data_IF_365519724367
#
_entry.id   IF_365519724367
#
_cell.length_a   1.000
_cell.length_b   1.000
_cell.length_c   1.000
_cell.angle_alpha   90.00
_cell.angle_beta   90.00
_cell.angle_gamma   90.00
#
_symmetry.space_group_name_H-M   'P 1'
#
loop_
_entity.id
_entity.type
_entity.pdbx_description
1 polymer ?
#
# COMPACT_ATOMS: atom_id res chain seq x y z
N UNK A 1 -21.91 -30.07 9.70
CA UNK A 1 -21.24 -29.57 8.69
C UNK A 1 -21.76 -28.16 8.40
N UNK A 2 -20.78 -27.40 7.69
CA UNK A 2 -21.17 -26.27 7.34
C UNK A 2 -22.09 -25.92 6.42
N UNK A 3 -22.81 -24.42 6.36
CA UNK A 3 -24.41 -24.19 5.47
C UNK A 3 -23.38 -24.24 4.26
N UNK A 4 -22.13 -23.84 4.03
CA UNK A 4 -21.47 -23.68 2.95
C UNK A 4 -20.10 -24.43 2.69
N UNK A 5 -20.11 -25.46 2.17
CA UNK A 5 -18.14 -26.02 2.06
C UNK A 5 -17.71 -24.85 1.22
N UNK A 6 -16.80 -24.04 1.76
CA UNK A 6 -15.69 -23.50 0.75
C UNK A 6 -14.18 -24.27 0.61
N UNK A 7 -13.61 -23.63 -0.17
CA UNK A 7 -11.96 -23.93 0.08
C UNK A 7 -11.25 -24.02 1.44
N UNK A 8 -11.47 -23.04 2.05
CA UNK A 8 -10.57 -23.03 3.97
C UNK A 8 -11.20 -24.47 4.21
N UNK A 9 -12.82 -24.97 4.35
CA UNK A 9 -13.37 -26.23 4.90
C UNK A 9 -12.58 -27.33 4.04
N UNK A 10 -12.29 -27.51 2.90
CA UNK A 10 -11.37 -28.52 2.63
C UNK A 10 -10.27 -28.13 3.25
N UNK A 11 -9.59 -27.35 2.91
CA UNK A 11 -7.75 -27.16 3.82
C UNK A 11 -7.94 -27.86 5.31
N UNK A 12 -8.90 -27.24 5.79
CA UNK A 12 -9.03 -27.31 7.56
C UNK A 12 -9.02 -29.01 7.65
N UNK A 13 -10.16 -30.00 6.51
CA UNK A 13 -10.63 -31.21 6.65
C UNK A 13 -9.29 -32.14 6.43
N UNK A 14 -8.90 -31.45 5.45
CA UNK A 14 -7.37 -32.05 4.78
C UNK A 14 -6.55 -32.13 5.88
N UNK A 15 -6.27 -30.86 6.56
CA UNK A 15 -5.34 -30.49 7.88
C UNK A 15 -5.38 -31.48 9.03
N UNK A 16 -6.49 -31.53 9.43
CA UNK A 16 -7.03 -32.57 10.03
C UNK A 16 -6.62 -33.98 10.10
N UNK A 17 -7.23 -34.24 9.17
CA UNK A 17 -6.91 -35.26 8.40
C UNK A 17 -5.64 -35.72 8.62
N UNK A 18 -5.06 -35.44 7.86
CA UNK A 18 -3.35 -35.36 7.76
C UNK A 18 -2.40 -35.30 9.19
N UNK A 19 -2.52 -34.52 9.97
CA UNK A 19 -1.69 -33.44 10.82
C UNK A 19 -0.74 -33.76 11.44
N UNK A 20 -0.82 -35.47 11.89
CA UNK A 20 0.12 -36.13 12.41
C UNK A 20 1.18 -36.62 11.09
N UNK A 21 0.58 -36.55 10.01
CA UNK A 21 1.69 -36.75 9.03
C UNK A 21 2.22 -35.12 8.76
N UNK A 22 1.69 -33.76 8.52
CA UNK A 22 2.09 -32.54 8.70
C UNK A 22 3.19 -32.49 9.69
N UNK A 23 3.00 -32.32 10.56
CA UNK A 23 4.04 -32.56 12.56
C UNK A 23 4.87 -33.15 11.86
N UNK A 24 4.99 -34.68 11.52
CA UNK A 24 5.96 -35.52 11.59
C UNK A 24 7.06 -35.10 10.29
N UNK A 25 6.30 -34.86 9.06
CA UNK A 25 6.91 -34.52 8.29
C UNK A 25 8.68 -33.75 8.43
N UNK A 26 8.86 -32.71 9.43
CA UNK A 26 9.92 -31.76 9.39
C UNK A 26 11.04 -32.52 10.35
N UNK A 27 10.41 -33.74 11.38
CA UNK A 27 11.21 -34.55 11.90
C UNK A 27 11.59 -35.71 11.39
N UNK A 28 10.92 -36.31 10.35
CA UNK A 28 11.08 -37.59 9.01
C UNK A 28 12.48 -36.67 8.16
N UNK A 29 12.29 -35.37 7.93
CA UNK A 29 13.36 -34.94 7.17
C UNK A 29 14.77 -34.74 7.87
N UNK A 30 14.27 -33.99 9.07
CA UNK A 30 15.52 -33.74 9.46
C UNK A 30 16.67 -35.06 10.09
N UNK A 31 15.84 -36.15 10.43
CA UNK A 31 16.14 -37.18 10.86
C UNK A 31 16.98 -37.99 9.71
N UNK A 32 16.14 -38.18 8.42
CA UNK A 32 16.44 -38.43 6.90
C UNK A 32 18.56 -37.69 6.83
N UNK A 33 18.12 -36.29 7.13
CA UNK A 33 19.25 -35.61 6.46
C UNK A 33 20.27 -35.69 7.77
N UNK A 34 20.46 -36.14 9.04
CA UNK A 34 21.53 -36.62 9.92
C UNK A 34 21.63 -37.78 9.40
N UNK A 35 21.35 -38.64 9.33
CA UNK A 35 21.70 -39.94 8.51
C UNK A 35 22.56 -39.74 7.00
N UNK A 36 22.61 -38.85 6.48
CA UNK A 36 22.43 -38.62 5.32
C UNK A 36 24.37 -37.81 5.48
N UNK A 37 24.20 -36.60 6.56
CA UNK A 37 25.34 -36.08 7.24
C UNK A 37 26.08 -37.15 7.50
N UNK A 38 26.02 -38.37 8.40
CA UNK A 38 26.75 -39.37 9.24
C UNK A 38 27.80 -39.41 8.08
N UNK A 39 26.54 -40.63 6.77
CA UNK A 39 27.28 -41.49 5.77
C UNK A 39 28.32 -40.37 5.20
N UNK A 40 28.10 -39.47 4.70
CA UNK A 40 29.25 -38.23 4.52
C UNK A 40 30.01 -38.00 4.69
N UNK A 41 30.01 -37.99 6.22
CA UNK A 41 31.15 -37.77 7.16
C UNK A 41 31.94 -38.79 6.90
N UNK A 42 31.82 -40.14 7.08
CA UNK A 42 32.33 -41.76 7.84
C UNK A 42 33.10 -41.61 5.44
N UNK A 43 32.64 -41.13 4.69
CA UNK A 43 33.08 -40.68 3.07
C UNK A 43 33.91 -39.96 2.84
N UNK A 44 34.14 -39.14 3.81
CA UNK A 44 35.03 -37.89 3.11
C UNK A 44 34.33 -37.33 2.39
N UNK A 45 32.63 -36.51 1.80
CA UNK A 45 32.31 -36.40 1.19
C UNK A 45 31.04 -35.13 1.68
N UNK A 46 31.69 -34.65 2.94
CA UNK A 46 31.62 -33.44 3.26
C UNK A 46 32.31 -31.98 3.15
N UNK A 47 31.30 -30.65 3.24
CA UNK A 47 31.95 -29.51 2.59
C UNK A 47 31.71 -28.40 3.16
N UNK A 48 32.39 -27.25 2.75
CA UNK A 48 31.96 -26.15 3.64
C UNK A 48 31.83 -25.35 3.08
N UNK A 49 30.64 -24.17 3.82
CA UNK A 49 29.88 -22.94 3.29
C UNK A 49 30.83 -21.55 3.17
N UNK A 50 30.94 -21.36 1.84
CA UNK A 50 32.02 -20.44 2.53
C UNK A 50 31.37 -18.76 2.84
N UNK A 51 30.45 -18.80 3.51
CA UNK A 51 29.85 -17.06 3.66
C UNK A 51 29.39 -17.48 4.89
N UNK A 52 29.09 -18.76 5.38
CA UNK A 52 28.73 -19.14 6.99
C UNK A 52 30.00 -20.27 7.82
N UNK A 53 30.31 -20.18 7.00
CA UNK A 53 31.47 -21.35 7.50
C UNK A 53 30.88 -22.69 8.26
N UNK A 54 29.34 -23.40 7.51
CA UNK A 54 28.80 -24.55 7.84
C UNK A 54 29.49 -25.85 7.15
N UNK A 55 30.23 -26.09 8.35
CA UNK A 55 31.39 -27.57 7.65
C UNK A 55 30.54 -28.98 7.54
N UNK A 56 29.14 -28.69 7.94
CA UNK A 56 27.99 -30.26 7.60
C UNK A 56 27.49 -30.06 6.24
N UNK A 57 27.60 -29.81 5.66
CA UNK A 57 26.86 -29.11 4.51
C UNK A 57 26.93 -30.60 2.92
N UNK A 58 26.19 -30.93 2.54
CA UNK A 58 26.04 -32.23 1.75
C UNK A 58 26.23 -31.04 0.38
N UNK A 59 26.95 -31.83 -0.51
CA UNK A 59 26.71 -31.44 -1.83
C UNK A 59 25.98 -30.70 -2.68
N UNK A 60 24.33 -31.36 -2.38
CA UNK A 60 23.12 -31.30 -2.95
C UNK A 60 22.52 -30.46 -2.30
N UNK A 61 23.21 -29.27 -1.22
CA UNK A 61 22.59 -28.40 -0.34
C UNK A 61 23.80 -27.20 -0.80
N UNK A 62 24.76 -26.94 -1.92
CA UNK A 62 25.76 -25.93 -2.36
C UNK A 62 25.27 -25.96 -3.58
N UNK A 63 25.55 -24.52 -3.67
CA UNK A 63 25.68 -23.86 -5.05
C UNK A 63 26.45 -22.91 -5.10
N UNK A 64 27.40 -23.09 -6.60
CA UNK A 64 28.26 -22.36 -6.94
C UNK A 64 28.51 -21.43 -7.54
N UNK A 65 29.40 -20.60 -7.24
CA UNK A 65 29.71 -19.67 -8.60
C UNK A 65 30.44 -19.72 -9.60
N UNK A 66 30.21 -18.90 -10.86
CA UNK A 66 31.41 -19.86 -12.00
C UNK A 66 32.92 -20.07 -11.40
N UNK A 67 33.62 -19.23 -10.75
CA UNK A 67 34.64 -19.76 -10.43
C UNK A 67 34.87 -20.99 -9.46
N UNK A 68 33.67 -21.60 -8.79
CA UNK A 68 33.72 -22.70 -8.31
C UNK A 68 33.72 -22.86 -6.82
N UNK A 69 33.64 -21.41 -6.22
CA UNK A 69 33.52 -21.11 -4.53
C UNK A 69 32.07 -21.77 -4.35
N UNK A 70 31.80 -22.31 -3.24
CA UNK A 70 30.67 -23.26 -2.70
C UNK A 70 30.03 -22.52 -1.84
N UNK A 71 28.75 -22.37 -1.47
CA UNK A 71 27.81 -21.96 -0.83
C UNK A 71 26.26 -22.89 -0.68
N UNK A 72 25.93 -22.55 0.55
CA UNK A 72 24.77 -23.11 0.94
C UNK A 72 23.40 -22.49 0.60
N UNK A 73 22.54 -23.34 0.03
CA UNK A 73 21.36 -22.70 -1.09
C UNK A 73 20.92 -21.15 0.01
N UNK A 74 20.87 -21.49 1.22
CA UNK A 74 20.27 -21.18 2.00
C UNK A 74 20.93 -19.70 2.17
N UNK A 75 22.17 -19.52 2.04
CA UNK A 75 23.21 -18.16 2.25
C UNK A 75 22.73 -17.53 0.93
N UNK A 76 22.79 -18.05 -0.18
CA UNK A 76 22.41 -17.39 -1.53
C UNK A 76 21.10 -17.21 -1.33
N UNK A 77 20.35 -17.37 -1.22
CA UNK A 77 18.86 -17.16 -1.13
C UNK A 77 18.68 -15.73 -0.30
N UNK A 78 19.08 -15.92 0.97
CA UNK A 78 19.31 -14.48 1.80
C UNK A 78 19.94 -13.67 0.98
N UNK A 79 21.04 -13.24 0.76
CA UNK A 79 22.06 -12.49 0.02
C UNK A 79 20.83 -12.13 -1.14
N UNK A 80 20.17 -13.54 -2.45
CA UNK A 80 19.64 -12.57 -3.49
C UNK A 80 18.40 -12.12 -3.41
N UNK A 81 17.68 -12.37 -2.06
CA UNK A 81 16.37 -11.56 -1.34
C UNK A 81 16.55 -10.20 -0.89
N UNK A 82 18.49 -9.78 -0.23
CA UNK A 82 18.71 -8.92 0.19
C UNK A 82 18.38 -7.73 -0.84
N UNK A 83 19.44 -8.26 -2.20
CA UNK A 83 19.98 -7.58 -3.02
C UNK A 83 18.46 -7.17 -3.91
N UNK A 84 17.77 -8.06 -4.52
CA UNK A 84 16.69 -7.91 -5.39
C UNK A 84 15.82 -7.06 -4.04
N UNK A 85 15.75 -7.03 -2.97
CA UNK A 85 15.30 -6.14 -1.74
C UNK A 85 15.83 -4.77 -1.81
N UNK A 86 17.14 -4.31 -1.87
CA UNK A 86 17.68 -3.16 -2.71
C UNK A 86 17.60 -2.99 -3.87
N UNK A 87 16.58 -3.21 -4.38
CA UNK A 87 16.37 -2.85 -6.02
C UNK A 87 17.72 -3.38 -6.85
N UNK A 88 18.85 -4.01 -6.66
CA UNK A 88 19.52 -4.36 -7.66
C UNK A 88 19.26 -5.53 -8.33
N UNK A 89 19.46 -5.48 -9.77
CA UNK A 89 19.64 -7.49 -10.12
C UNK A 89 20.60 -7.88 -10.69
N UNK A 90 21.82 -7.55 -9.51
CA UNK A 90 22.96 -8.47 -10.10
C UNK A 90 23.31 -9.18 -8.38
N UNK A 91 23.71 -9.91 -8.69
CA UNK A 91 24.04 -11.03 -7.88
C UNK A 91 25.39 -11.72 -7.25
N UNK A 92 26.07 -11.08 -6.87
CA UNK A 92 27.26 -11.36 -6.65
C UNK A 92 27.67 -12.42 -5.62
N UNK A 93 28.90 -13.05 -5.89
CA UNK A 93 29.91 -14.11 -5.41
C UNK A 93 29.76 -13.77 -3.87
N UNK A 94 29.63 -14.63 -2.96
CA UNK A 94 29.61 -14.24 -1.40
C UNK A 94 31.17 -14.48 -0.92
N UNK A 95 32.14 -14.93 -1.93
CA UNK A 95 33.30 -15.24 -1.41
C UNK A 95 34.29 -13.91 -1.73
N UNK A 96 35.24 -13.53 -0.33
CA UNK A 96 36.16 -12.30 -0.85
C UNK A 96 36.84 -12.15 -1.72
N UNK A 97 36.81 -11.37 -2.81
CA UNK A 97 37.86 -11.28 -3.68
C UNK A 97 37.62 -11.76 -4.98
N UNK A 98 36.40 -12.12 -5.05
CA UNK A 98 35.47 -12.80 -6.21
C UNK A 98 34.72 -11.75 -6.94
N UNK A 99 34.68 -11.64 -8.23
CA UNK A 99 33.79 -10.56 -9.13
C UNK A 99 32.93 -11.37 -9.73
N UNK A 100 32.93 -12.57 -9.84
CA UNK A 100 31.98 -12.75 -10.75
C UNK A 100 30.49 -12.66 -9.86
N UNK A 101 29.46 -13.01 -10.74
CA UNK A 101 28.21 -13.26 -9.83
C UNK A 101 27.48 -14.33 -10.58
N UNK A 102 26.61 -15.04 -8.91
CA UNK A 102 25.88 -16.09 -9.34
C UNK A 102 25.17 -16.14 -10.65
N UNK A 103 24.87 -17.09 -11.54
CA UNK A 103 24.76 -17.59 -12.62
C UNK A 103 22.80 -17.41 -12.83
N UNK A 104 22.13 -16.88 -12.88
CA UNK A 104 20.65 -16.86 -13.39
C UNK A 104 20.22 -18.70 -13.64
N UNK A 105 20.68 -19.37 -13.91
CA UNK A 105 20.79 -21.04 -14.03
C UNK A 105 21.04 -21.50 -12.78
N UNK A 106 21.83 -20.97 -11.97
CA UNK A 106 22.03 -21.58 -10.48
C UNK A 106 20.59 -20.87 -9.55
N UNK A 107 20.51 -19.75 -9.95
CA UNK A 107 19.80 -19.02 -8.53
C UNK A 107 17.80 -19.97 -9.23
N UNK A 108 17.94 -19.91 -10.41
CA UNK A 108 16.54 -20.99 -10.89
C UNK A 108 16.39 -22.08 -10.48
N UNK A 109 17.44 -23.00 -10.05
CA UNK A 109 17.02 -24.12 -8.75
C UNK A 109 16.97 -24.11 -7.93
N UNK A 110 17.46 -22.71 -6.71
CA UNK A 110 17.46 -22.69 -5.35
C UNK A 110 16.16 -21.78 -5.49
N UNK A 111 16.26 -20.72 -5.98
CA UNK A 111 14.74 -19.95 -5.49
C UNK A 111 13.97 -20.29 -5.90
N UNK A 112 12.29 -19.91 -5.06
CA UNK A 112 11.15 -19.86 -5.08
C UNK A 112 10.90 -19.39 -6.35
N UNK A 113 10.15 -19.97 -7.38
CA UNK A 113 9.35 -19.28 -8.65
C UNK A 113 8.72 -18.64 -8.52
N UNK A 114 8.39 -18.32 -8.01
CA UNK A 114 7.60 -16.53 -7.75
C UNK A 114 8.69 -15.75 -7.37
N UNK A 115 9.96 -15.84 -6.78
CA UNK A 115 10.86 -14.70 -6.25
C UNK A 115 11.62 -14.76 -7.70
N UNK A 116 11.74 -15.49 -8.19
CA UNK A 116 12.76 -15.92 -9.27
C UNK A 116 12.13 -15.10 -10.67
N UNK A 117 10.50 -15.19 -10.86
CA UNK A 117 10.32 -14.56 -12.00
C UNK A 117 10.14 -13.31 -11.94
N UNK A 118 9.86 -12.69 -10.83
CA UNK A 118 10.53 -11.16 -10.36
C UNK A 118 11.61 -10.38 -10.59
N UNK A 119 12.22 -10.87 -10.61
CA UNK A 119 14.21 -11.12 -10.47
C UNK A 119 14.02 -11.02 -11.77
N UNK A 120 13.57 -12.00 -12.91
CA UNK A 120 13.92 -11.95 -14.19
C UNK A 120 13.15 -10.85 -14.89
N UNK A 121 11.87 -10.63 -14.55
CA UNK A 121 10.94 -9.56 -14.77
C UNK A 121 11.65 -8.34 -14.75
N UNK A 122 12.46 -8.14 -13.25
CA UNK A 122 12.90 -6.74 -13.45
C UNK A 122 14.30 -6.65 -14.18
N UNK A 123 14.98 -7.76 -14.56
CA UNK A 123 16.34 -7.76 -15.44
C UNK A 123 16.09 -7.31 -16.79
N UNK A 124 14.76 -7.81 -17.27
CA UNK A 124 14.31 -7.35 -18.61
C UNK A 124 13.53 -6.16 -18.40
N UNK A 125 13.11 -5.50 -17.56
CA UNK A 125 12.66 -3.80 -17.00
C UNK A 125 13.85 -3.43 -17.40
N UNK A 126 15.40 -3.47 -16.82
CA UNK A 126 15.82 -2.81 -16.60
C UNK A 126 16.95 -2.64 -17.62
N UNK A 127 17.27 -3.98 -18.68
CA UNK A 127 18.16 -4.20 -20.12
C UNK A 127 16.89 -3.63 -21.29
N UNK A 128 15.64 -3.03 -21.03
CA UNK A 128 14.77 -2.58 -22.02
C UNK A 128 14.83 -1.23 -21.92
N UNK A 129 15.08 -0.82 -20.42
CA UNK A 129 15.58 0.67 -20.18
C UNK A 129 17.18 1.48 -20.80
N UNK A 130 17.70 0.31 -20.88
CA UNK A 130 18.87 0.47 -21.12
C UNK A 130 19.46 0.52 -22.65
N UNK A 131 18.71 -0.14 -23.11
CA UNK A 131 18.82 -0.16 -24.81
C UNK A 131 18.73 1.16 -25.71
N UNK A 132 17.89 2.32 -24.97
CA UNK A 132 17.75 3.45 -25.12
C UNK A 132 16.96 3.74 -26.38
N UNK A 133 15.92 3.04 -26.84
CA UNK A 133 14.97 2.73 -27.62
C UNK A 133 14.53 3.61 -28.42
N UNK A 134 14.11 3.80 -29.45
CA UNK A 134 13.33 5.77 -29.23
C UNK A 134 12.16 5.66 -29.40
N UNK A 135 11.70 6.37 -29.50
CA UNK A 135 10.00 6.30 -29.09
C UNK A 135 9.73 5.30 -27.74
N UNK A 136 10.57 4.97 -27.35
CA UNK A 136 9.76 3.87 -26.38
C UNK A 136 9.11 4.64 -25.10
N UNK A 137 7.85 4.00 -24.97
CA UNK A 137 6.82 4.44 -23.98
C UNK A 137 6.91 3.57 -23.03
N UNK A 138 6.86 3.53 -21.60
CA UNK A 138 6.47 2.42 -20.49
C UNK A 138 5.10 2.71 -19.83
N UNK A 139 4.10 1.76 -19.79
CA UNK A 139 3.23 1.90 -19.12
C UNK A 139 3.56 2.08 -17.68
N UNK A 140 2.69 3.21 -17.22
CA UNK A 140 2.96 3.39 -15.33
C UNK A 140 2.99 2.90 -14.25
N UNK A 141 1.84 1.67 -14.61
CA UNK A 141 1.44 0.51 -13.97
C UNK A 141 1.73 -0.93 -13.52
N UNK A 142 2.74 -0.96 -14.48
CA UNK A 142 3.37 -2.70 -15.06
C UNK A 142 4.31 -2.04 -16.48
N UNK A 143 5.18 -3.74 -15.78
CA UNK A 143 6.22 -3.84 -17.07
C UNK A 143 6.27 -3.69 -18.07
N UNK A 144 4.78 -3.49 -18.88
CA UNK A 144 4.90 -3.18 -20.31
C UNK A 144 5.88 -2.04 -20.60
N UNK A 145 6.09 -2.20 -22.35
CA UNK A 145 6.68 -1.04 -22.40
C UNK A 145 6.35 -1.49 -24.26
N UNK A 146 6.29 -0.17 -25.02
CA UNK A 146 5.65 -0.37 -26.48
C UNK A 146 6.46 1.01 -26.97
N UNK A 147 6.25 0.90 -28.32
CA UNK A 147 6.97 1.73 -29.14
C UNK A 147 5.74 2.91 -30.07
N UNK A 148 5.85 3.96 -29.70
CA UNK A 148 4.78 5.14 -30.10
C UNK A 148 5.64 6.14 -30.99
N UNK A 149 5.74 5.74 -32.13
CA UNK A 149 6.68 6.71 -33.34
C UNK A 149 5.79 8.16 -33.32
N UNK A 150 4.20 8.62 -33.21
CA UNK A 150 3.53 9.35 -33.62
C UNK A 150 3.54 10.22 -32.27
N UNK A 151 4.19 11.74 -32.26
CA UNK A 151 4.07 12.26 -30.71
C UNK A 151 2.82 13.10 -30.43
N UNK A 152 1.64 12.87 -31.55
CA UNK A 152 0.35 13.23 -31.10
C UNK A 152 -0.45 12.02 -30.42
N UNK A 153 -0.18 10.73 -30.19
CA UNK A 153 -0.60 10.49 -28.92
C UNK A 153 -0.52 10.01 -28.13
N UNK A 154 -1.41 10.80 -27.25
CA UNK A 154 -1.42 11.18 -26.01
C UNK A 154 -1.73 9.82 -24.73
N UNK A 155 -2.34 8.99 -25.75
CA UNK A 155 -2.40 7.81 -24.70
C UNK A 155 -1.98 6.59 -24.62
N UNK A 156 -1.51 6.21 -23.89
CA UNK A 156 -0.95 4.66 -23.89
C UNK A 156 -1.56 3.92 -23.39
N UNK A 157 -1.85 2.94 -24.33
CA UNK A 157 -2.95 1.47 -24.16
C UNK A 157 -2.21 0.50 -23.58
N UNK A 158 -2.03 -0.42 -22.97
CA UNK A 158 -1.05 -1.17 -22.05
C UNK A 158 -1.38 -2.44 -22.44
N UNK A 159 -1.10 -3.37 -23.53
CA UNK A 159 -1.27 -4.50 -23.93
C UNK A 159 -0.82 -5.89 -23.11
N UNK A 160 -0.90 -5.60 -22.27
CA UNK A 160 -0.33 -6.40 -20.73
C UNK A 160 -1.50 -6.99 -20.47
N UNK A 161 -2.19 -8.00 -20.35
CA UNK A 161 -3.68 -8.49 -20.09
C UNK A 161 -3.90 -8.55 -18.70
N UNK A 162 -2.70 -8.80 -17.96
CA UNK A 162 -3.15 -8.62 -16.76
C UNK A 162 -3.53 -7.10 -16.34
N UNK A 163 -3.06 -5.77 -16.98
CA UNK A 163 -3.02 -4.82 -16.97
C UNK A 163 -4.16 -3.95 -17.39
N UNK A 164 -4.25 -3.86 -19.10
CA UNK A 164 -4.95 -3.36 -20.03
C UNK A 164 -5.42 -1.96 -19.36
N UNK A 165 -4.59 -0.70 -18.62
CA UNK A 165 -5.30 0.01 -17.96
C UNK A 165 -4.55 0.96 -19.10
N UNK A 166 -5.46 2.54 -19.68
CA UNK A 166 -4.89 3.29 -20.07
C UNK A 166 -4.42 4.27 -19.67
N UNK A 167 -3.16 4.91 -19.91
CA UNK A 167 -2.00 5.71 -18.99
C UNK A 167 -2.39 6.94 -20.21
N UNK A 168 -2.08 8.62 -19.60
CA UNK A 168 -1.15 9.48 -20.41
C UNK A 168 0.39 9.59 -20.49
N UNK A 169 0.52 9.79 -21.66
CA UNK A 169 2.16 9.63 -21.96
C UNK A 169 2.77 10.43 -21.23
N UNK A 170 2.16 12.22 -21.27
CA UNK A 170 2.65 12.95 -20.63
C UNK A 170 2.93 13.18 -19.20
N UNK A 171 1.61 12.83 -18.68
CA UNK A 171 1.85 12.68 -16.61
C UNK A 171 1.85 11.80 -16.65
N UNK A 172 1.98 9.94 -17.03
CA UNK A 172 1.85 9.14 -16.47
C UNK A 172 0.97 8.74 -15.44
N UNK A 173 -0.09 9.73 -15.72
CA UNK A 173 -1.47 9.40 -15.25
C UNK A 173 -2.71 8.50 -15.61
N UNK A 174 -3.97 7.52 -15.07
CA UNK A 174 -4.80 7.12 -15.93
C UNK A 174 -5.26 8.01 -16.93
N UNK A 175 -5.65 7.59 -17.62
CA UNK A 175 -6.12 7.96 -19.01
C UNK A 175 -7.10 9.20 -18.43
N UNK A 176 -7.32 10.66 -18.92
CA UNK A 176 -7.99 11.69 -18.40
C UNK A 176 -8.51 12.62 -19.45
N UNK A 177 -8.46 11.64 -20.90
CA UNK A 177 -8.89 12.74 -21.92
C UNK A 177 -10.53 12.77 -21.70
N UNK A 178 -11.13 14.24 -21.63
CA UNK A 178 -11.01 15.25 -22.31
C UNK A 178 -9.74 16.16 -21.94
N UNK A 179 -9.67 16.24 -20.63
CA UNK A 179 -8.90 17.11 -19.53
C UNK A 179 -7.54 16.92 -19.55
N UNK A 180 -7.18 17.88 -19.51
CA UNK A 180 -5.58 18.30 -19.29
C UNK A 180 -4.81 17.98 -18.68
N UNK A 181 -3.53 17.64 -18.66
CA UNK A 181 -2.29 17.17 -17.45
C UNK A 181 -2.70 17.61 -16.51
N UNK A 182 -2.83 19.53 -16.46
CA UNK A 182 -2.84 20.02 -15.14
C UNK A 182 -4.27 20.45 -14.68
N UNK A 183 -5.49 19.85 -15.44
CA UNK A 183 -6.66 19.35 -14.62
C UNK A 183 -6.58 18.42 -13.84
N UNK A 184 -5.81 17.43 -14.03
CA UNK A 184 -6.00 16.02 -13.05
C UNK A 184 -5.13 16.22 -11.94
N UNK A 185 -6.28 16.01 -11.41
CA UNK A 185 -5.66 15.96 -9.30
C UNK A 185 -4.30 14.80 -9.42
N UNK A 186 -3.01 15.29 -8.81
CA UNK A 186 -2.23 14.08 -8.63
C UNK A 186 -2.40 13.09 -7.87
N UNK A 187 -2.08 11.73 -7.48
CA UNK A 187 -2.09 11.42 -6.16
C UNK A 187 -1.93 11.74 -5.07
N UNK A 188 -0.49 12.72 -4.51
CA UNK A 188 -0.41 13.66 -3.73
C UNK A 188 -1.62 14.23 -3.39
N UNK A 189 -2.01 15.41 -4.41
CA UNK A 189 -3.22 15.92 -3.98
C UNK A 189 -4.41 15.33 -3.58
N UNK A 190 -4.80 14.48 -4.47
CA UNK A 190 -6.07 13.52 -3.88
C UNK A 190 -5.84 12.73 -2.03
N UNK A 191 -4.79 12.66 -2.13
CA UNK A 191 -4.63 12.23 -0.64
C UNK A 191 -4.78 13.13 0.48
N UNK A 192 -4.00 14.39 0.32
CA UNK A 192 -3.96 15.74 0.98
C UNK A 192 -5.71 15.75 1.11
N UNK A 193 -6.54 16.16 0.04
CA UNK A 193 -7.88 16.62 -0.46
C UNK A 193 -8.40 15.78 0.38
N UNK A 194 -8.16 14.03 0.40
CA UNK A 194 -9.21 13.17 0.95
C UNK A 194 -8.78 13.19 2.61
N UNK A 195 -7.65 13.23 3.01
CA UNK A 195 -7.68 13.15 4.36
C UNK A 195 -8.28 14.91 4.72
N UNK A 196 -8.04 15.98 4.34
CA UNK A 196 -8.91 17.03 4.99
C UNK A 196 -10.24 16.62 4.89
N UNK A 197 -10.88 16.38 4.02
CA UNK A 197 -12.41 15.82 3.59
C UNK A 197 -12.92 15.26 4.80
N UNK A 198 -11.79 13.53 5.07
CA UNK A 198 -12.31 13.39 6.34
C UNK A 198 -12.64 13.69 7.83
N UNK A 199 -11.46 14.64 8.07
CA UNK A 199 -11.45 15.59 8.97
C UNK A 199 -12.46 16.75 9.40
N UNK A 200 -13.01 17.19 8.38
CA UNK A 200 -13.81 18.14 8.31
C UNK A 200 -15.03 17.29 8.80
N UNK A 201 -15.44 16.02 8.25
CA UNK A 201 -16.52 15.32 8.27
C UNK A 201 -16.44 14.65 9.68
N UNK A 202 -15.31 14.41 10.02
CA UNK A 202 -15.20 14.36 11.43
C UNK A 202 -15.60 15.26 12.39
N UNK A 203 -15.63 16.79 12.13
CA UNK A 203 -15.26 17.81 13.24
C UNK A 203 -16.78 17.98 13.32
N UNK A 204 -17.53 18.06 11.89
CA UNK A 204 -19.30 18.18 11.67
C UNK A 204 -19.41 17.22 12.88
N UNK A 205 -19.25 15.98 12.42
CA UNK A 205 -20.07 15.06 13.56
C UNK A 205 -19.61 15.23 15.10
N UNK A 206 -20.90 14.87 16.05
CA UNK A 206 -20.40 14.97 17.45
C UNK A 206 -20.76 13.64 17.84
N UNK A 207 -19.76 13.63 19.08
CA UNK A 207 -19.50 11.72 19.25
C UNK A 207 -20.01 12.02 20.79
N UNK A 208 -20.99 11.09 21.25
CA UNK A 208 -21.37 10.74 22.75
C UNK A 208 -20.01 10.40 23.47
N UNK A 209 -20.11 11.37 24.28
CA UNK A 209 -18.74 11.09 25.05
C UNK A 209 -18.63 9.32 26.43
N UNK A 210 -19.93 8.89 26.24
CA UNK A 210 -20.18 7.53 27.06
C UNK A 210 -20.19 6.38 25.98
N UNK A 211 -21.03 6.37 24.87
CA UNK A 211 -20.56 5.04 24.38
C UNK A 211 -20.30 5.63 22.44
N UNK A 212 -19.52 6.91 22.35
CA UNK A 212 -19.09 7.00 21.33
C UNK A 212 -19.92 7.33 19.75
N UNK A 213 -21.40 6.69 20.26
CA UNK A 213 -22.40 7.01 18.61
C UNK A 213 -22.46 8.60 18.12
N UNK A 214 -22.16 8.29 17.00
CA UNK A 214 -22.12 9.53 16.27
C UNK A 214 -23.59 10.16 16.02
N UNK A 215 -23.62 11.77 15.77
CA UNK A 215 -24.63 12.27 15.86
C UNK A 215 -24.51 13.78 15.15
N UNK A 216 -25.74 14.13 13.93
CA UNK A 216 -25.87 15.42 13.80
C UNK A 216 -27.21 16.66 13.90
N UNK A 217 -27.39 17.14 14.26
CA UNK A 217 -28.14 17.99 14.95
C UNK A 217 -28.64 18.60 13.64
N UNK A 218 -30.11 18.12 13.17
CA UNK A 218 -30.95 19.24 12.12
C UNK A 218 -31.43 20.50 12.63
N UNK A 219 -32.33 20.45 13.53
CA UNK A 219 -32.94 21.49 14.35
C UNK A 219 -33.11 21.49 15.32
N UNK A 220 -33.92 22.69 16.50
CA UNK A 220 -34.30 22.28 17.65
C UNK A 220 -32.49 22.87 18.54
N UNK A 221 -33.01 22.25 20.19
CA UNK A 221 -32.06 22.61 21.24
C UNK A 221 -30.80 22.21 21.47
N UNK A 222 -29.76 22.75 21.58
CA UNK A 222 -28.32 22.43 22.01
C UNK A 222 -28.07 21.01 22.36
N UNK A 223 -28.67 20.94 23.98
CA UNK A 223 -29.00 19.71 24.88
C UNK A 223 -29.20 18.58 24.14
N UNK A 224 -28.35 17.89 23.52
CA UNK A 224 -28.24 16.39 23.52
C UNK A 224 -28.41 15.44 23.85
N UNK A 225 -29.20 14.76 23.94
CA UNK A 225 -29.45 13.39 25.37
C UNK A 225 -29.20 12.08 24.12
N UNK A 226 -28.09 11.38 24.55
CA UNK A 226 -28.01 10.22 24.08
C UNK A 226 -28.70 8.60 23.97
N UNK A 227 -28.98 7.39 23.76
CA UNK A 227 -29.72 6.67 24.02
C UNK A 227 -29.22 5.80 25.29
N UNK A 228 -27.80 6.00 25.37
CA UNK A 228 -27.42 5.93 26.68
C UNK A 228 -27.52 6.43 27.92
N UNK A 229 -28.25 7.38 27.64
CA UNK A 229 -28.77 8.63 28.87
C UNK A 229 -27.60 9.65 29.09
N UNK A 230 -26.31 9.53 28.45
CA UNK A 230 -25.68 10.92 28.37
C UNK A 230 -25.92 12.05 27.55
N UNK A 231 -25.32 12.93 28.09
CA UNK A 231 -26.12 14.49 28.22
C UNK A 231 -24.98 15.43 27.58
N UNK A 232 -24.94 15.98 26.26
CA UNK A 232 -23.93 17.40 26.18
C UNK A 232 -24.59 18.21 25.60
N UNK A 233 -23.82 19.65 25.10
CA UNK A 233 -24.03 20.72 24.38
C UNK A 233 -23.31 20.22 23.25
N UNK A 234 -24.36 20.68 22.04
CA UNK A 234 -24.25 20.37 20.75
C UNK A 234 -22.58 21.43 20.31
N UNK A 235 -23.06 22.27 20.99
CA UNK A 235 -22.72 24.08 20.31
C UNK A 235 -20.95 23.78 21.13
N UNK A 236 -20.93 23.50 22.33
CA UNK A 236 -19.52 23.29 22.92
C UNK A 236 -18.80 22.11 23.37
N UNK A 237 -19.35 20.67 22.88
CA UNK A 237 -19.39 19.82 23.02
C UNK A 237 -19.33 19.23 24.93
N UNK A 238 -19.57 20.11 26.09
CA UNK A 238 -19.58 19.67 27.08
C UNK A 238 -20.18 18.55 27.80
N UNK A 239 -19.94 18.10 28.79
CA UNK A 239 -20.08 16.93 28.78
C UNK A 239 -21.40 17.22 30.44
N UNK A 240 -22.18 16.17 30.17
CA UNK A 240 -23.10 15.65 31.68
C UNK A 240 -23.90 17.60 31.71
N UNK A 241 -24.52 17.92 30.83
CA UNK A 241 -25.14 19.38 31.13
C UNK A 241 -26.49 19.19 30.95
N UNK A 242 -26.56 20.01 31.93
CA UNK A 242 -28.34 20.42 32.54
C UNK A 242 -29.01 21.72 31.74
N UNK A 243 -30.09 22.25 31.93
CA UNK A 243 -30.13 23.65 31.47
C UNK A 243 -29.95 24.70 32.17
N UNK A 244 -28.64 24.65 32.69
CA UNK A 244 -28.34 25.76 33.56
C UNK A 244 -27.13 26.17 32.42
N UNK A 245 -26.37 25.41 32.16
CA UNK A 245 -25.65 25.62 30.95
C UNK A 245 -26.20 26.72 30.19
N UNK A 246 -26.98 26.54 29.77
CA UNK A 246 -28.13 28.05 28.70
C UNK A 246 -28.20 29.23 29.41
N UNK A 247 -27.80 29.67 30.50
CA UNK A 247 -28.23 30.84 31.92
C UNK A 247 -27.06 31.56 30.70
N UNK A 248 -26.01 31.31 30.32
CA UNK A 248 -25.12 32.33 29.44
C UNK A 248 -25.07 32.34 28.00
N UNK A 249 -24.63 33.53 27.07
CA UNK A 249 -25.16 34.00 25.64
C UNK A 249 -24.62 32.94 25.00
N UNK A 250 -22.90 32.49 25.39
CA UNK A 250 -22.23 31.73 24.83
C UNK A 250 -22.97 30.23 23.96
N UNK A 251 -23.92 29.55 24.31
CA UNK A 251 -24.43 28.22 23.67
C UNK A 251 -26.25 28.25 23.69
N UNK A 252 -26.50 29.31 24.60
CA UNK A 252 -28.20 29.48 23.51
C UNK A 252 -28.35 30.48 22.67
N UNK A 253 -29.30 29.90 22.14
CA UNK A 253 -29.55 30.29 20.39
C UNK A 253 -28.92 30.55 19.60
N UNK A 254 -28.02 29.37 19.57
CA UNK A 254 -27.01 29.36 18.41
C UNK A 254 -27.26 28.88 16.98
N UNK A 255 -27.25 29.10 15.97
CA UNK A 255 -27.79 28.44 14.91
C UNK A 255 -26.48 27.08 14.22
N UNK A 256 -26.88 26.05 14.05
CA UNK A 256 -26.38 24.72 13.79
C UNK A 256 -25.43 24.40 12.80
N UNK A 257 -26.02 25.59 11.56
CA UNK A 257 -25.19 25.85 10.30
C UNK A 257 -23.86 26.77 10.93
N UNK A 258 -24.25 28.05 11.47
CA UNK A 258 -22.62 28.47 11.97
C UNK A 258 -21.83 28.12 12.74
N UNK A 259 -22.20 26.86 13.57
CA UNK A 259 -20.96 26.25 14.54
C UNK A 259 -20.18 25.02 13.63
N UNK A 260 -20.89 24.98 12.02
CA UNK A 260 -21.09 23.54 11.21
C UNK A 260 -19.77 24.27 10.59
N UNK A 261 -20.04 25.43 10.12
CA UNK A 261 -19.31 26.89 8.88
C UNK A 261 -17.84 26.85 10.39
N UNK A 262 -17.87 27.47 11.50
CA UNK A 262 -16.82 27.17 12.06
C UNK A 262 -16.05 26.45 12.38
N UNK A 263 -16.56 25.15 12.80
CA UNK A 263 -15.88 23.65 12.77
C UNK A 263 -15.06 22.96 11.82
N UNK A 264 -15.86 23.46 10.52
CA UNK A 264 -15.21 23.48 9.14
C UNK A 264 -14.05 24.34 8.78
N UNK A 265 -13.72 25.51 8.76
CA UNK A 265 -12.88 26.61 8.96
C UNK A 265 -11.96 26.32 9.80
N UNK A 266 -12.14 25.89 11.61
CA UNK A 266 -11.01 25.99 11.91
C UNK A 266 -10.19 24.28 11.94
N UNK A 267 -11.22 23.29 11.17
CA UNK A 267 -10.54 22.18 10.94
C UNK A 267 -9.90 22.11 9.73
N UNK A 268 -10.27 23.02 8.70
CA UNK A 268 -8.79 22.92 7.07
C UNK A 268 -7.79 23.73 7.67
N UNK A 269 -7.80 25.13 8.64
CA UNK A 269 -6.23 24.93 9.06
C UNK A 269 -5.46 24.14 9.50
N UNK A 270 -6.42 23.54 10.51
CA UNK A 270 -5.63 22.66 11.96
C UNK A 270 -5.01 20.98 10.65
N UNK A 271 -6.12 20.81 9.88
CA UNK A 271 -5.86 19.37 9.43
C UNK A 271 -4.80 19.99 8.22
N UNK A 272 -4.84 21.11 7.48
CA UNK A 272 -3.46 21.59 6.45
C UNK A 272 -2.06 21.48 7.11
N UNK A 273 -2.55 22.12 8.17
CA UNK A 273 -1.06 22.36 9.07
C UNK A 273 -0.41 21.17 9.65
N UNK A 274 -1.20 19.67 10.20
CA UNK A 274 -0.97 18.75 10.62
C UNK A 274 -0.47 18.28 9.29
N UNK A 275 -1.06 17.77 8.30
CA UNK A 275 -0.70 17.25 7.03
C UNK A 275 0.62 17.53 6.63
N UNK A 276 1.10 18.80 6.31
CA UNK A 276 2.13 19.53 5.96
C UNK A 276 3.28 18.80 7.28
N UNK A 277 3.12 18.89 8.34
CA UNK A 277 3.91 18.63 9.42
C UNK A 277 4.20 17.16 9.27
N UNK A 278 2.81 15.99 8.89
CA UNK A 278 3.37 14.58 8.65
C UNK A 278 3.91 14.45 7.47
N UNK A 279 3.80 15.22 6.43
CA UNK A 279 4.32 15.52 4.95
C UNK A 279 5.11 16.08 4.82
N UNK A 280 6.45 16.32 4.81
CA UNK A 280 6.76 17.86 4.43
C UNK A 280 7.03 18.14 3.06
N UNK A 281 7.08 17.26 2.12
CA UNK A 281 7.30 17.09 0.77
C UNK A 281 5.50 17.66 0.18
N UNK A 282 4.64 17.61 1.17
CA UNK A 282 3.42 18.44 0.88
C UNK A 282 3.42 20.45 1.23
N UNK A 283 4.35 20.47 1.13
CA UNK A 283 4.04 21.96 2.00
C UNK A 283 4.20 22.93 0.75
N UNK A 284 4.40 22.45 -0.50
CA UNK A 284 4.63 23.64 -1.79
C UNK A 284 3.31 22.68 -2.82
N UNK A 285 2.38 21.71 -2.17
CA UNK A 285 0.87 21.64 -2.69
C UNK A 285 -0.21 21.93 -2.75
N UNK A 286 -0.05 22.71 -3.74
CA UNK A 286 -1.83 23.62 -3.63
C UNK A 286 -2.72 22.59 -4.41
N UNK A 287 -3.49 23.17 -3.58
CA UNK A 287 -5.16 21.93 -3.94
C UNK A 287 -5.99 22.42 -5.02
N UNK A 288 -6.38 22.33 -6.00
CA UNK A 288 -7.18 22.50 -6.90
C UNK A 288 -8.58 22.45 -6.67
N UNK A 289 -9.31 21.86 -5.44
CA UNK A 289 -10.25 22.12 -4.38
C UNK A 289 -10.28 23.06 -3.54
N UNK A 290 -11.15 24.27 -3.38
CA UNK A 290 -11.41 24.83 -2.50
C UNK A 290 -12.08 24.78 -1.39
N UNK A 291 -11.48 24.39 -0.20
CA UNK A 291 -12.42 23.79 1.08
C UNK A 291 -13.95 25.07 1.17
N UNK A 292 -13.74 25.94 1.29
CA UNK A 292 -14.34 27.39 0.94
C UNK A 292 -15.72 27.43 0.26
N UNK A 293 -15.29 26.98 -0.41
CA UNK A 293 -16.84 26.79 -1.21
C UNK A 293 -17.96 25.69 -0.39
N UNK A 294 -17.41 24.62 0.17
CA UNK A 294 -18.45 24.05 1.30
C UNK A 294 -18.80 24.94 2.44
N UNK A 295 -18.28 26.08 2.89
CA UNK A 295 -18.95 27.12 3.50
C UNK A 295 -20.15 28.09 2.93
N UNK A 296 -20.01 28.14 1.39
CA UNK A 296 -20.87 29.09 0.83
C UNK A 296 -22.10 28.42 0.71
N UNK A 297 -23.30 29.59 1.10
CA UNK A 297 -24.86 29.02 0.90
C UNK A 297 -24.84 28.87 -0.65
N UNK A 298 -26.05 27.95 -0.58
CA UNK A 298 -26.05 27.71 -2.37
C UNK A 298 -26.75 28.74 -2.76
N UNK A 299 -25.99 28.96 -4.00
CA UNK A 299 -26.55 30.32 -4.53
C UNK A 299 -28.05 29.75 -5.20
N UNK A 300 -28.71 30.91 -4.55
CA UNK A 300 -30.21 30.68 -4.72
C UNK A 300 -30.93 30.59 -6.41
N UNK A 301 -31.89 29.39 -6.66
CA UNK A 301 -31.88 29.91 -7.95
C UNK A 301 -32.21 30.72 -8.21
N UNK A 302 -31.78 31.38 -9.71
CA UNK A 302 -32.31 32.70 -10.16
C UNK A 302 -33.93 32.58 -10.82
N UNK A 303 -34.54 32.96 -10.16
CA UNK A 303 -35.94 33.02 -10.48
C UNK A 303 -36.40 32.81 -11.79
N UNK A 304 -36.63 32.27 -12.94
CA UNK A 304 -37.09 32.18 -14.03
C UNK A 304 -38.76 33.50 -13.88
N UNK A 305 -38.05 34.68 -14.45
CA UNK A 305 -39.30 35.90 -14.79
C UNK A 305 -40.27 35.14 -15.01
N UNK A 306 -41.63 34.68 -14.67
CA UNK A 306 -42.91 34.52 -15.60
C UNK A 306 -43.00 35.20 -16.55
N UNK A 307 -42.62 35.76 -17.84
CA UNK A 307 -43.04 36.50 -19.15
C UNK A 307 -44.68 36.30 -19.22
N UNK A 308 -45.16 37.03 -18.69
CA UNK A 308 -46.93 37.27 -19.32
C UNK A 308 -46.53 37.12 -20.23
#
# INVERSE_FOLDING_TARGET
>A
MPAVIDEYFYHELWFTRNEQKVVDYPKEKELKRRQKVEEAKLNGQIYECCCCFDDECLFEELASCPEGHLFCKTCVIRSTESAFGEMKVVFPCLAGGCDQNISLNTLQTILPSNLFSKIIRRIQEEEVQKANIPDLVTCPFCPFATIMPNPEDKVLKCLNPECLKESCRLCQEPNHIPLRCNEVEKKAETDMRTYIENQISEAVMRKCHRCGKKFIKEAGCNKMTCICGATSCYACKAKDIDYDHFRGPQCANTNPEAIHQKDIQETIVKAKAQYIKDHPEAANLELKKDFNEMIKKPKKPKRRSRYK
#
